data_IF_436364483964
#
_entry.id   IF_436364483964
#
_cell.length_a   1.000
_cell.length_b   1.000
_cell.length_c   1.000
_cell.angle_alpha   90.00
_cell.angle_beta   90.00
_cell.angle_gamma   90.00
#
_symmetry.space_group_name_H-M   'P 1'
#
loop_
_entity.id
_entity.type
_entity.pdbx_description
1 polymer ?
#
# COMPACT_ATOMS: atom_id res chain seq x y z
N UNK A 1 -8.88 -22.02 5.46
CA UNK A 1 -7.58 -21.96 4.66
C UNK A 1 -7.07 -23.47 5.52
N UNK A 2 -6.23 -24.33 4.17
CA UNK A 2 -5.83 -25.44 4.14
C UNK A 2 -4.34 -25.03 4.38
N UNK A 3 -3.76 -25.88 4.87
CA UNK A 3 -2.12 -25.74 5.01
C UNK A 3 -1.61 -25.51 3.64
N UNK A 4 -1.84 -26.04 2.73
CA UNK A 4 -0.99 -25.73 1.43
C UNK A 4 -1.69 -24.38 1.03
N UNK A 5 -2.96 -23.54 1.48
CA UNK A 5 -3.17 -22.59 0.35
C UNK A 5 -2.77 -21.25 1.54
N UNK A 6 -2.38 -21.40 3.09
CA UNK A 6 -1.28 -20.55 3.65
C UNK A 6 0.06 -20.46 3.28
N UNK A 7 0.97 -21.47 2.70
CA UNK A 7 1.95 -21.86 2.31
C UNK A 7 1.65 -21.20 0.88
N UNK A 8 0.87 -21.25 -0.01
CA UNK A 8 0.91 -20.50 -1.34
C UNK A 8 1.10 -18.77 -0.92
N UNK A 9 -0.50 -18.55 0.03
CA UNK A 9 -0.51 -17.07 0.48
C UNK A 9 0.85 -16.39 0.89
N UNK A 10 1.27 -17.34 1.73
CA UNK A 10 2.64 -16.55 1.96
C UNK A 10 4.21 -16.37 1.10
N UNK A 11 4.05 -17.41 0.40
CA UNK A 11 5.01 -17.45 -0.94
C UNK A 11 4.74 -16.07 -1.78
N UNK A 12 3.24 -15.60 -2.17
CA UNK A 12 2.98 -14.49 -2.79
C UNK A 12 3.35 -13.35 -1.83
N UNK A 13 2.86 -13.28 -0.64
CA UNK A 13 3.23 -12.37 0.29
C UNK A 13 4.75 -12.11 0.47
N UNK A 14 5.44 -12.76 0.12
CA UNK A 14 7.00 -12.56 0.09
C UNK A 14 7.40 -11.96 -1.18
N UNK A 15 6.65 -12.44 -2.18
CA UNK A 15 7.35 -11.62 -3.59
C UNK A 15 6.60 -10.48 -3.53
N UNK A 16 5.22 -10.04 -3.15
CA UNK A 16 4.69 -9.06 -3.01
C UNK A 16 5.84 -7.63 -2.02
N UNK A 17 6.00 -8.05 -0.61
CA UNK A 17 7.28 -7.49 0.19
C UNK A 17 8.45 -6.91 -0.65
N UNK A 18 8.72 -7.93 -1.50
CA UNK A 18 10.29 -7.40 -2.41
C UNK A 18 9.99 -6.45 -2.78
N UNK A 19 8.84 -6.51 -4.23
CA UNK A 19 8.45 -5.18 -4.73
C UNK A 19 8.02 -4.24 -3.61
N UNK A 20 7.09 -3.68 -2.92
CA UNK A 20 7.10 -3.44 -2.23
C UNK A 20 7.97 -2.66 -1.48
N UNK A 21 8.92 -3.03 -0.90
CA UNK A 21 10.73 -2.40 -0.63
C UNK A 21 11.26 -2.00 -1.82
N UNK A 22 11.56 -2.56 -2.74
CA UNK A 22 12.07 -1.81 -3.88
C UNK A 22 11.50 -0.52 -4.29
N UNK A 23 9.96 -0.69 -4.78
CA UNK A 23 9.63 0.94 -4.55
C UNK A 23 9.73 2.07 -3.59
N UNK A 24 9.67 1.69 -2.60
CA UNK A 24 9.75 2.51 -1.02
C UNK A 24 11.32 3.02 -1.00
N UNK A 25 12.26 2.14 -1.44
CA UNK A 25 13.49 2.42 -1.26
C UNK A 25 13.73 3.21 -2.87
N UNK A 26 14.08 3.04 -3.78
CA UNK A 26 13.52 4.17 -5.22
C UNK A 26 13.23 5.49 -4.78
N UNK A 27 11.87 5.22 -4.24
CA UNK A 27 11.19 6.53 -3.82
C UNK A 27 12.40 7.47 -2.92
N UNK A 28 12.69 6.82 -1.90
CA UNK A 28 13.95 7.23 -0.92
C UNK A 28 15.15 8.28 -1.61
N UNK A 29 15.81 6.67 -2.51
CA UNK A 29 16.73 7.64 -3.31
C UNK A 29 16.66 9.10 -4.46
N UNK A 30 14.80 8.89 -4.90
CA UNK A 30 15.10 9.80 -5.84
C UNK A 30 14.66 11.29 -4.66
N UNK A 31 14.31 11.22 -3.12
CA UNK A 31 13.78 12.15 -2.74
C UNK A 31 15.52 12.87 -2.67
N UNK A 32 16.69 12.16 -2.26
CA UNK A 32 18.52 12.39 -1.99
C UNK A 32 18.58 12.54 -3.20
N UNK A 33 18.42 12.66 -4.50
CA UNK A 33 19.25 13.19 -5.53
C UNK A 33 18.39 14.46 -6.36
N UNK A 34 19.81 15.34 -6.51
CA UNK A 34 19.10 16.58 -7.07
C UNK A 34 18.86 16.36 -8.63
N UNK A 35 17.97 15.85 -9.32
CA UNK A 35 17.90 15.58 -11.14
C UNK A 35 16.29 16.02 -11.41
N UNK A 36 16.63 16.60 -12.79
CA UNK A 36 15.12 16.53 -13.32
C UNK A 36 14.28 15.50 -13.46
N UNK A 37 12.90 15.98 -12.96
CA UNK A 37 11.76 14.78 -13.34
C UNK A 37 11.63 13.88 -11.89
N UNK A 38 12.87 14.52 -10.93
CA UNK A 38 12.96 12.94 -9.24
C UNK A 38 11.74 13.08 -8.74
N UNK A 39 11.09 14.40 -8.74
CA UNK A 39 9.85 14.26 -7.66
C UNK A 39 8.58 13.74 -8.58
N UNK A 40 8.23 13.33 -9.66
CA UNK A 40 7.44 12.66 -10.59
C UNK A 40 8.02 11.25 -10.29
N UNK A 41 9.14 10.90 -10.55
CA UNK A 41 9.73 9.57 -10.53
C UNK A 41 9.48 9.06 -9.06
N UNK A 42 9.60 9.73 -8.06
CA UNK A 42 9.48 9.78 -6.63
C UNK A 42 7.72 9.27 -5.99
N UNK A 43 6.54 9.98 -6.61
CA UNK A 43 5.71 10.00 -6.49
C UNK A 43 5.01 9.00 -7.15
N UNK A 44 5.68 8.75 -8.15
CA UNK A 44 4.90 6.91 -9.35
C UNK A 44 5.24 6.07 -8.27
N UNK A 45 6.75 5.86 -7.76
CA UNK A 45 7.26 5.03 -6.87
C UNK A 45 6.46 4.70 -5.75
N UNK A 46 6.07 5.59 -4.33
CA UNK A 46 4.89 5.83 -3.65
C UNK A 46 3.49 5.29 -4.31
N UNK A 47 3.44 5.84 -5.20
CA UNK A 47 1.79 5.03 -6.09
C UNK A 47 2.34 3.74 -5.92
N UNK A 48 3.24 3.35 -6.61
CA UNK A 48 3.42 1.78 -6.96
C UNK A 48 3.45 1.10 -5.75
N UNK A 49 5.02 1.50 -4.38
CA UNK A 49 4.50 0.87 -3.16
C UNK A 49 2.78 0.78 -3.02
N UNK A 50 1.78 1.92 -2.88
CA UNK A 50 0.66 2.14 -2.17
C UNK A 50 0.09 0.61 -3.06
N UNK A 51 0.01 0.57 -4.11
CA UNK A 51 -0.44 -0.43 -5.29
C UNK A 51 -0.16 -1.87 -4.89
N UNK A 52 0.91 -2.06 -4.35
CA UNK A 52 1.27 -3.50 -4.43
C UNK A 52 0.89 -3.78 -3.00
N UNK A 53 0.50 -2.71 -1.74
CA UNK A 53 0.04 -2.80 -0.33
C UNK A 53 -0.75 -3.11 -0.42
N UNK A 54 -1.99 -2.26 -1.20
CA UNK A 54 -2.86 -2.59 -1.66
C UNK A 54 -3.53 -4.13 -1.76
N UNK A 55 -2.73 -4.78 -2.98
CA UNK A 55 -2.66 -5.80 -3.68
C UNK A 55 -2.39 -6.98 -2.85
N UNK A 56 -1.48 -6.62 -1.78
CA UNK A 56 -1.50 -7.38 -0.77
C UNK A 56 -2.28 -7.61 0.47
N UNK A 57 -3.29 -6.84 0.66
CA UNK A 57 -4.25 -6.41 1.51
C UNK A 57 -5.68 -6.96 1.07
N UNK A 58 -5.41 -7.01 -0.61
CA UNK A 58 -6.67 -7.60 -1.03
C UNK A 58 -6.75 -9.24 -0.92
N UNK A 59 -5.45 -9.98 -1.28
CA UNK A 59 -5.30 -11.33 -1.20
C UNK A 59 -5.21 -11.66 0.42
N UNK A 60 -5.08 -10.93 1.48
CA UNK A 60 -5.45 -11.56 2.79
C UNK A 60 -6.76 -11.32 3.07
N UNK A 61 -7.36 -10.74 2.42
CA UNK A 61 -9.02 -10.59 2.27
C UNK A 61 -9.39 -11.56 1.73
N UNK A 62 -9.11 -11.74 0.08
CA UNK A 62 -9.39 -12.95 -0.34
C UNK A 62 -9.11 -14.31 0.42
N UNK A 63 -8.25 -14.69 1.05
CA UNK A 63 -7.69 -15.55 2.15
C UNK A 63 -8.64 -15.94 2.95
N UNK A 64 -8.90 -14.98 3.85
CA UNK A 64 -9.43 -15.24 4.94
C UNK A 64 -11.11 -14.56 5.10
N UNK A 65 -11.66 -13.82 4.39
CA UNK A 65 -12.74 -13.07 4.48
C UNK A 65 -13.91 -13.15 3.27
N UNK A 66 -13.20 -13.65 2.15
CA UNK A 66 -14.04 -13.81 0.71
C UNK A 66 -15.04 -12.80 0.27
N UNK A 67 -15.63 -11.44 1.14
CA UNK A 67 -16.98 -10.91 1.07
C UNK A 67 -16.55 -9.51 0.73
N UNK A 68 -15.70 -9.10 0.09
CA UNK A 68 -15.68 -7.50 -0.50
C UNK A 68 -15.67 -7.00 -1.88
N UNK A 69 -16.89 -6.61 -1.90
CA UNK A 69 -17.54 -6.47 -3.46
C UNK A 69 -16.76 -4.67 -3.48
N UNK A 70 -16.21 -5.00 -5.11
CA UNK A 70 -15.29 -3.45 -5.17
C UNK A 70 -16.16 -2.47 -5.34
N UNK A 71 -16.94 -2.05 -4.47
CA UNK A 71 -17.74 -0.49 -4.78
C UNK A 71 -17.42 0.59 -3.81
N UNK A 72 -17.58 1.66 -4.22
CA UNK A 72 -18.03 3.06 -3.39
C UNK A 72 -16.37 2.95 -2.40
N UNK A 73 -16.60 3.14 -1.46
CA UNK A 73 -15.61 3.07 -0.26
C UNK A 73 -14.64 2.01 -0.18
N UNK A 74 -14.48 0.92 -1.22
CA UNK A 74 -13.44 0.09 -1.10
C UNK A 74 -12.25 -0.30 -0.30
N UNK A 75 -11.70 0.74 -0.51
CA UNK A 75 -10.43 0.84 -0.60
C UNK A 75 -10.24 1.44 1.23
N UNK A 76 -10.75 1.70 1.61
CA UNK A 76 -10.76 2.26 3.12
C UNK A 76 -11.20 1.04 3.83
N UNK A 77 -12.98 0.59 3.53
CA UNK A 77 -13.22 -0.97 4.23
C UNK A 77 -12.00 -1.64 4.02
N UNK A 78 -11.24 -2.03 3.13
CA UNK A 78 -10.35 -2.92 2.93
C UNK A 78 -8.86 -2.58 4.19
N UNK A 79 -8.31 -1.36 3.79
CA UNK A 79 -7.55 -0.73 5.22
C UNK A 79 -8.84 -1.06 6.97
N UNK A 80 -9.57 -0.86 7.03
CA UNK A 80 -10.10 -1.00 8.08
C UNK A 80 -10.69 -2.40 8.33
N UNK A 81 -10.72 -3.63 7.34
CA UNK A 81 -11.17 -4.89 8.07
C UNK A 81 -9.54 -5.15 8.51
N UNK A 82 -9.06 -5.25 7.64
CA UNK A 82 -7.34 -5.60 7.93
C UNK A 82 -7.00 -4.91 8.87
N UNK A 83 -7.18 -3.86 9.70
CA UNK A 83 -6.89 -3.47 10.68
C UNK A 83 -7.46 -4.42 11.68
N UNK A 84 -8.23 -4.94 11.86
CA UNK A 84 -9.46 -5.69 13.11
C UNK A 84 -8.48 -6.93 12.91
N UNK A 85 -8.51 -7.01 14.32
CA UNK A 85 -8.03 -8.53 15.12
C UNK A 85 -9.17 -9.22 15.18
N UNK A 86 -9.50 -10.55 14.44
CA UNK A 86 -10.42 -11.23 14.47
C UNK A 86 -10.10 -12.77 14.93
N UNK A 87 -10.04 -13.17 16.20
CA UNK A 87 -9.84 -13.67 17.09
C UNK A 87 -10.27 -15.34 16.42
N UNK A 88 -9.16 -16.30 16.23
CA UNK A 88 -9.67 -17.63 15.81
C UNK A 88 -9.73 -17.63 14.13
N UNK A 89 -9.34 -16.40 13.63
CA UNK A 89 -9.58 -16.12 12.24
C UNK A 89 -8.25 -15.74 11.62
N UNK A 90 -7.71 -15.14 12.08
CA UNK A 90 -6.93 -14.18 11.64
C UNK A 90 -6.06 -12.62 12.35
N UNK A 91 -4.76 -12.37 12.55
CA UNK A 91 -4.42 -10.97 13.32
C UNK A 91 -4.84 -9.88 12.37
N UNK A 92 -4.66 -8.78 13.03
CA UNK A 92 -4.82 -7.70 13.05
C UNK A 92 -3.25 -7.65 11.86
N UNK A 93 -3.61 -7.21 10.66
CA UNK A 93 -2.76 -7.04 9.83
C UNK A 93 -1.60 -5.61 9.52
N UNK A 94 -2.86 -4.64 9.91
CA UNK A 94 -2.39 -3.50 10.11
C UNK A 94 -2.68 -2.96 11.16
N UNK A 95 -1.06 -2.42 11.85
CA UNK A 95 -1.38 -2.31 12.92
C UNK A 95 -2.39 -0.67 13.31
N UNK A 96 -2.64 -0.15 14.06
CA UNK A 96 -3.39 0.93 14.24
C UNK A 96 -2.61 1.94 14.61
N UNK A 97 -1.52 1.90 14.50
CA UNK A 97 -0.58 2.72 14.70
C UNK A 97 -0.25 3.61 13.51
N UNK A 98 -0.28 3.02 12.30
CA UNK A 98 -0.12 3.10 10.85
C UNK A 98 -0.91 2.98 10.06
N UNK A 99 -2.28 2.41 10.41
CA UNK A 99 -3.50 2.47 9.58
C UNK A 99 -3.83 4.09 8.88
N UNK A 100 -3.13 5.40 9.93
CA UNK A 100 -3.34 6.90 9.44
C UNK A 100 -2.25 6.64 7.94
N UNK A 101 -0.69 6.25 7.96
CA UNK A 101 -0.03 5.87 6.81
C UNK A 101 -0.45 5.84 5.44
N UNK A 102 -1.09 4.35 5.82
CA UNK A 102 -1.45 3.72 4.57
C UNK A 102 -2.40 4.19 3.82
N UNK A 103 -3.39 5.11 4.75
CA UNK A 103 -4.56 5.98 4.00
C UNK A 103 -4.06 7.26 3.34
N UNK A 104 -2.78 8.34 4.10
CA UNK A 104 -2.14 8.93 3.41
C UNK A 104 -1.88 8.57 2.09
N UNK A 105 -1.45 7.16 2.34
CA UNK A 105 -0.81 7.32 0.91
C UNK A 105 -1.77 6.68 -0.59
N UNK A 106 -2.99 5.66 0.14
CA UNK A 106 -3.93 6.01 -0.88
C UNK A 106 -4.59 7.18 -1.32
N UNK A 107 -4.80 7.96 -0.37
CA UNK A 107 -5.46 9.54 -0.59
C UNK A 107 -4.34 10.22 -1.55
N UNK A 108 -2.97 10.32 -1.45
CA UNK A 108 -1.54 10.26 -2.68
C UNK A 108 -1.81 9.57 -3.91
N UNK A 109 -2.03 8.17 -3.66
CA UNK A 109 -1.93 7.38 -5.39
C UNK A 109 -3.32 8.14 -5.88
N UNK A 110 -4.71 8.33 -5.47
CA UNK A 110 -5.65 8.91 -5.95
C UNK A 110 -5.22 10.51 -6.45
N UNK A 111 -4.64 11.12 -5.88
CA UNK A 111 -4.07 12.51 -6.11
C UNK A 111 -3.13 12.62 -7.42
N UNK A 112 -2.34 11.61 -7.22
CA UNK A 112 -1.13 11.63 -8.33
C UNK A 112 -1.83 11.32 -9.59
N UNK A 113 -2.94 10.05 -9.87
CA UNK A 113 -3.41 9.75 -11.10
C UNK A 113 -4.64 10.40 -11.45
N UNK A 114 -5.15 11.42 -10.79
CA UNK A 114 -6.05 12.26 -11.18
C UNK A 114 -5.99 13.48 -11.22
N UNK A 115 -5.39 14.22 -10.76
CA UNK A 115 -5.34 15.34 -10.77
C UNK A 115 -4.41 16.13 -12.28
N UNK A 116 -5.52 17.15 -12.73
CA UNK A 116 -4.88 17.59 -13.79
C UNK A 116 -3.80 18.72 -13.86
N UNK A 117 -3.81 19.33 -12.88
CA UNK A 117 -2.60 20.28 -12.38
C UNK A 117 -2.39 19.53 -10.96
N UNK A 118 -0.95 19.17 -11.15
CA UNK A 118 -0.31 18.43 -9.92
C UNK A 118 0.77 19.30 -9.63
N UNK A 119 0.98 20.30 -8.53
CA UNK A 119 2.96 20.41 -8.39
C UNK A 119 2.76 19.76 -6.99
N UNK A 120 4.05 19.08 -7.48
CA UNK A 120 4.71 18.22 -6.34
C UNK A 120 5.85 18.75 -5.86
N UNK A 121 5.51 18.91 -4.23
CA UNK A 121 6.16 18.89 -3.10
C UNK A 121 7.12 18.20 -2.26
N UNK A 122 8.41 18.63 -2.63
CA UNK A 122 9.64 17.30 -2.29
C UNK A 122 9.58 16.95 -0.46
N UNK A 123 8.71 18.32 0.12
CA UNK A 123 8.49 17.74 1.82
C UNK A 123 7.42 16.85 1.95
N UNK A 124 6.30 17.30 1.68
CA UNK A 124 5.23 16.24 1.55
C UNK A 124 5.83 14.80 0.68
N UNK A 125 6.24 14.65 -0.25
CA UNK A 125 7.38 13.11 -1.04
C UNK A 125 7.81 12.67 0.36
N UNK A 126 8.32 13.79 0.91
CA UNK A 126 9.55 12.93 2.41
C UNK A 126 8.57 12.29 3.67
N UNK A 127 7.58 12.89 3.61
CA UNK A 127 6.61 12.88 4.96
C UNK A 127 5.98 11.67 4.62
N UNK A 128 5.64 11.10 3.08
CA UNK A 128 4.76 10.11 2.57
C UNK A 128 6.19 8.46 2.35
N UNK A 129 7.14 9.41 2.34
CA UNK A 129 7.94 8.01 1.95
C UNK A 129 9.15 7.65 3.96
N UNK A 130 8.49 8.17 4.81
CA UNK A 130 8.99 7.62 5.78
C UNK A 130 8.55 6.32 6.80
#
# INVERSE_FOLDING_TARGET
MDPAGLTILLRELQGDCVVAGNAGRKAATLLEQESPGRLEACAYELARFYNVLEKMLERICEAFENHLEKRGDYHERLIQRLSLDLEGIRPAFIPLDRASDIRELKGFRHVTRHAYDLTLRADRLAELAR
#
